data_IF_859566974816
#
_entry.id   IF_859566974816
#
_cell.length_a   1.000
_cell.length_b   1.000
_cell.length_c   1.000
_cell.angle_alpha   90.00
_cell.angle_beta   90.00
_cell.angle_gamma   90.00
#
_symmetry.space_group_name_H-M   'P 1'
#
loop_
_entity.id
_entity.type
_entity.pdbx_description
1 polymer ?
#
# COMPACT_ATOMS: atom_id res chain seq x y z
N UNK A 1 5.86 -19.89 30.35
CA UNK A 1 5.94 -18.56 30.07
C UNK A 1 5.39 -18.09 29.15
N UNK A 2 5.13 -17.30 27.99
CA UNK A 2 5.00 -17.10 26.69
C UNK A 2 6.18 -15.94 26.89
N UNK A 3 7.12 -15.86 25.96
CA UNK A 3 8.11 -14.50 25.90
C UNK A 3 7.57 -13.95 24.76
N UNK A 4 7.42 -12.38 25.24
CA UNK A 4 6.98 -11.81 23.94
C UNK A 4 8.25 -10.01 24.02
N UNK A 5 8.21 -9.96 22.63
CA UNK A 5 9.14 -8.56 22.24
C UNK A 5 8.33 -7.92 21.96
N UNK A 6 8.18 -6.70 22.24
CA UNK A 6 7.48 -5.29 22.11
C UNK A 6 8.29 -4.08 21.65
N UNK A 7 8.61 -3.74 20.84
CA UNK A 7 9.26 -2.59 19.97
C UNK A 7 8.62 -1.54 19.25
N UNK A 8 9.05 -0.30 19.66
CA UNK A 8 8.78 0.62 18.77
C UNK A 8 8.96 0.75 17.39
N UNK A 9 8.25 0.43 16.20
CA UNK A 9 8.90 0.87 14.89
C UNK A 9 8.19 1.83 14.25
N UNK A 10 7.89 2.78 14.87
CA UNK A 10 6.44 4.20 14.45
C UNK A 10 7.32 4.70 12.96
N UNK A 11 8.42 4.78 13.59
CA UNK A 11 9.72 5.72 12.70
C UNK A 11 10.66 5.02 11.37
N UNK A 12 10.14 3.64 11.69
CA UNK A 12 10.73 2.72 10.66
C UNK A 12 9.79 3.01 9.20
N UNK A 13 8.45 3.37 9.05
CA UNK A 13 7.63 3.25 8.15
C UNK A 13 7.18 4.68 7.70
N UNK A 14 6.77 4.91 6.49
CA UNK A 14 5.97 5.85 5.68
C UNK A 14 4.41 5.35 5.36
N UNK A 15 3.14 6.12 5.99
CA UNK A 15 2.38 5.79 5.57
C UNK A 15 2.12 6.81 4.27
N UNK A 16 0.92 6.54 2.89
CA UNK A 16 0.36 6.93 2.10
C UNK A 16 -0.79 6.61 1.84
N UNK A 17 -1.55 7.37 1.44
CA UNK A 17 -3.19 7.19 1.19
C UNK A 17 -3.36 7.85 -0.61
N UNK A 18 -3.81 6.24 -0.71
CA UNK A 18 -4.05 6.29 -2.20
C UNK A 18 -5.75 6.37 -2.21
N UNK A 19 -6.27 7.72 -2.64
CA UNK A 19 -7.38 7.93 -2.98
C UNK A 19 -8.16 8.25 -4.37
N UNK A 20 -9.48 8.31 -4.44
CA UNK A 20 -10.18 8.71 -5.65
C UNK A 20 -10.52 7.26 -6.69
N UNK A 21 -11.69 7.48 -6.99
CA UNK A 21 -11.76 6.57 -8.13
C UNK A 21 -11.34 5.65 -8.77
N UNK A 22 -10.70 5.79 -9.30
CA UNK A 22 -9.02 5.17 -10.10
C UNK A 22 -8.07 4.78 -9.53
N UNK A 23 -8.14 4.70 -7.36
CA UNK A 23 -7.11 4.16 -6.86
C UNK A 23 -6.55 2.84 -7.18
N UNK A 24 -7.70 1.79 -7.14
CA UNK A 24 -7.30 0.54 -7.51
C UNK A 24 -6.79 0.49 -8.68
N UNK A 25 -6.69 0.75 -9.95
CA UNK A 25 -6.42 0.59 -11.34
C UNK A 25 -4.98 1.11 -10.90
N UNK A 26 -4.98 2.56 -10.37
CA UNK A 26 -3.60 2.95 -10.22
C UNK A 26 -2.25 2.03 -9.83
N UNK A 27 -3.09 1.26 -8.52
CA UNK A 27 -2.17 0.66 -7.72
C UNK A 27 -2.10 -0.57 -8.43
N UNK A 28 -3.23 -1.03 -9.01
CA UNK A 28 -2.72 -2.58 -9.96
C UNK A 28 -1.53 -2.23 -10.91
N UNK A 29 -1.29 -0.89 -11.44
CA UNK A 29 0.27 -1.10 -12.21
C UNK A 29 1.26 -1.06 -11.69
N UNK A 30 1.23 -1.23 -10.52
CA UNK A 30 2.23 -2.27 -9.74
C UNK A 30 2.21 -3.15 -8.59
N UNK A 31 0.86 -3.55 -8.43
CA UNK A 31 0.70 -4.06 -7.43
C UNK A 31 -0.30 -5.75 -7.77
N UNK A 32 0.59 -6.64 -7.35
CA UNK A 32 0.08 -8.30 -8.25
C UNK A 32 -1.31 -8.57 -7.65
N UNK A 33 -1.63 -8.09 -6.94
CA UNK A 33 -3.08 -8.59 -6.03
C UNK A 33 -4.42 -7.81 -6.83
N UNK A 34 -5.54 -8.83 -6.89
CA UNK A 34 -6.52 -8.09 -7.39
C UNK A 34 -7.49 -7.35 -6.37
N UNK A 35 -7.29 -5.70 -7.18
CA UNK A 35 -7.92 -5.12 -5.99
C UNK A 35 -9.66 -4.94 -6.16
N UNK A 36 -9.89 -5.55 -6.79
CA UNK A 36 -11.77 -5.97 -7.34
C UNK A 36 -12.09 -5.90 -5.88
N UNK A 37 -13.47 -5.41 -5.55
CA UNK A 37 -13.81 -4.81 -4.18
C UNK A 37 -14.41 -6.42 -3.94
N UNK A 38 -14.95 -7.44 -4.64
CA UNK A 38 -14.90 -8.69 -4.18
C UNK A 38 -13.72 -10.07 -3.46
N UNK A 39 -12.28 -9.61 -4.40
CA UNK A 39 -10.90 -10.22 -3.72
C UNK A 39 -10.61 -9.55 -2.89
N UNK A 40 -10.33 -8.35 -2.94
CA UNK A 40 -9.68 -6.96 -1.81
C UNK A 40 -10.65 -6.08 -1.29
N UNK A 41 -11.99 -6.90 -0.01
CA UNK A 41 -12.67 -5.68 0.38
C UNK A 41 -12.51 -4.45 1.76
N UNK A 42 -13.36 -3.64 1.58
CA UNK A 42 -12.53 -2.68 2.98
C UNK A 42 -12.51 -3.50 3.88
N UNK A 43 -11.23 -3.44 4.56
CA UNK A 43 -10.62 -3.68 6.28
C UNK A 43 -9.68 -5.19 5.49
N UNK A 44 -9.45 -5.28 3.83
CA UNK A 44 -8.75 -6.24 4.08
C UNK A 44 -7.01 -5.95 3.84
N UNK A 45 -6.62 -6.38 4.73
CA UNK A 45 -4.87 -5.53 5.27
C UNK A 45 -3.87 -6.55 4.63
N UNK A 46 -3.03 -6.71 3.75
CA UNK A 46 -1.67 -7.69 3.41
C UNK A 46 -0.83 -7.20 2.98
N UNK A 47 0.70 -8.37 3.56
CA UNK A 47 2.05 -7.47 2.96
C UNK A 47 1.73 -7.99 1.62
N UNK A 48 2.38 -7.19 0.23
CA UNK A 48 2.54 -7.40 -1.28
C UNK A 48 3.73 -6.35 -1.43
N UNK A 49 3.98 -6.50 -3.44
CA UNK A 49 4.84 -5.26 -3.76
C UNK A 49 3.63 -4.67 -4.31
N UNK A 50 4.69 -3.47 -4.32
CA UNK A 50 4.46 -2.32 -5.51
C UNK A 50 5.79 -2.03 -5.94
N UNK A 51 5.34 -2.72 -7.26
CA UNK A 51 6.64 -2.62 -8.42
C UNK A 51 8.08 -3.19 -7.29
N UNK A 52 8.79 -3.00 -7.42
CA UNK A 52 10.55 -3.59 -6.96
C UNK A 52 10.47 -3.31 -4.76
N UNK A 53 9.41 -2.68 -4.51
CA UNK A 53 9.48 -2.57 -2.62
C UNK A 53 8.67 -3.16 -2.20
N UNK A 54 8.55 -3.99 -1.06
CA UNK A 54 7.00 -4.22 -0.49
C UNK A 54 6.39 -3.57 0.47
N UNK A 55 5.24 -3.50 0.17
CA UNK A 55 4.18 -2.60 1.10
C UNK A 55 3.41 -3.49 2.05
N UNK A 56 2.64 -2.53 3.23
CA UNK A 56 1.57 -3.00 3.29
C UNK A 56 0.51 -2.65 3.15
N UNK A 57 -0.52 -3.25 2.29
CA UNK A 57 -1.86 -2.68 1.57
C UNK A 57 -3.25 -2.94 1.84
N UNK A 58 -3.73 -1.92 2.96
CA UNK A 58 -4.87 -1.98 3.26
C UNK A 58 -5.98 -1.25 2.82
N UNK A 59 -6.92 -1.36 2.26
CA UNK A 59 -8.50 -0.79 1.63
C UNK A 59 -9.05 -0.40 2.88
N UNK A 60 -8.98 1.14 2.85
CA UNK A 60 -9.69 1.86 4.12
C UNK A 60 -11.43 2.16 4.09
N UNK A 61 -11.46 2.33 2.68
CA UNK A 61 -12.81 2.40 2.38
C UNK A 61 -13.10 2.22 0.76
N UNK A 62 -14.18 2.28 0.05
CA UNK A 62 -14.43 2.08 -1.24
C UNK A 62 -13.36 2.17 -2.28
N UNK A 63 -12.91 3.88 -2.47
CA UNK A 63 -11.84 4.34 -2.61
C UNK A 63 -10.96 4.84 -2.88
N UNK A 64 -10.43 3.96 -1.13
CA UNK A 64 -9.06 4.65 -0.17
C UNK A 64 -8.74 3.38 -0.63
N UNK A 65 -7.46 3.35 -0.49
CA UNK A 65 -6.35 2.43 0.30
C UNK A 65 -5.18 3.17 1.15
N UNK A 66 -4.70 2.63 2.32
CA UNK A 66 -3.11 3.12 3.07
C UNK A 66 -2.18 2.39 2.72
N UNK A 67 -1.37 2.69 2.51
CA UNK A 67 0.11 2.01 1.91
C UNK A 67 1.13 2.24 3.77
N UNK A 68 1.48 1.08 4.19
CA UNK A 68 2.87 1.51 4.77
C UNK A 68 4.26 0.95 4.09
N UNK A 69 4.95 1.38 3.71
CA UNK A 69 6.44 1.45 3.07
C UNK A 69 7.64 1.98 4.00
N UNK A 70 8.31 1.22 4.01
CA UNK A 70 9.69 1.63 4.64
C UNK A 70 10.81 2.79 4.23
N UNK A 71 10.75 3.31 5.71
CA UNK A 71 10.85 4.83 4.62
C UNK A 71 12.20 5.04 4.24
N UNK A 72 13.04 4.30 4.09
CA UNK A 72 13.97 4.98 2.91
C UNK A 72 13.63 4.31 1.65
N UNK A 73 12.25 3.24 0.82
CA UNK A 73 11.64 3.18 0.09
C UNK A 73 10.12 4.04 -0.04
N UNK A 74 9.31 5.13 0.74
CA UNK A 74 8.84 6.16 0.33
C UNK A 74 8.98 7.03 -0.94
N UNK A 75 10.57 7.66 -1.10
CA UNK A 75 10.74 8.24 -2.71
C UNK A 75 10.54 7.49 -4.03
N UNK A 76 10.69 6.38 -3.73
CA UNK A 76 10.75 5.50 -4.73
C UNK A 76 9.43 4.90 -4.97
N UNK A 77 8.47 4.42 -3.77
CA UNK A 77 6.96 4.57 -4.01
C UNK A 77 6.47 5.75 -4.51
N UNK A 78 6.77 6.77 -3.80
CA UNK A 78 6.14 7.78 -4.26
C UNK A 78 6.48 8.40 -5.53
N UNK A 79 7.65 8.21 -6.24
CA UNK A 79 8.07 8.70 -8.05
C UNK A 79 7.53 7.50 -8.48
N UNK A 80 6.87 6.18 -8.41
CA UNK A 80 5.97 5.37 -9.27
C UNK A 80 5.23 5.63 -9.34
N UNK A 81 3.76 6.09 -8.28
CA UNK A 81 2.82 6.61 -8.43
C UNK A 81 2.59 7.83 -8.93
N UNK A 82 3.07 8.33 -8.48
CA UNK A 82 3.40 9.88 -9.75
C UNK A 82 3.44 9.74 -11.36
N UNK A 83 4.22 8.27 -11.53
CA UNK A 83 4.42 8.03 -12.82
C UNK A 83 3.35 7.25 -13.34
N UNK A 84 3.32 6.43 -12.88
CA UNK A 84 1.33 5.54 -12.85
C UNK A 84 0.35 6.57 -13.21
N UNK A 85 0.31 7.76 -12.54
CA UNK A 85 -0.88 8.49 -12.47
C UNK A 85 -1.17 9.20 -14.09
N UNK A 86 0.34 9.76 -14.86
CA UNK A 86 0.33 10.25 -15.63
C UNK A 86 -0.14 9.15 -16.76
N UNK A 87 0.24 8.12 -16.67
CA UNK A 87 0.09 6.82 -17.48
C UNK A 87 -1.17 6.34 -17.75
N UNK A 88 -2.34 6.74 -16.74
CA UNK A 88 -3.96 6.76 -16.85
C UNK A 88 -4.53 7.66 -17.37
#
# INVERSE_FOLDING_TARGET
>A
PLSFSLVDVSHRQVGLKVSGEHAALLLSAGCPLDLDRQAFPIGMCTRTLLQKTEIVLWRIAETAFHLEVARSFAPYAWGFLEQAERDL
#
